data_IF_260055879366
#
_entry.id   IF_260055879366
#
_cell.length_a   1.000
_cell.length_b   1.000
_cell.length_c   1.000
_cell.angle_alpha   90.00
_cell.angle_beta   90.00
_cell.angle_gamma   90.00
#
_symmetry.space_group_name_H-M   'P 1'
#
loop_
_entity.id
_entity.type
_entity.pdbx_description
1 polymer ?
#
# COMPACT_ATOMS: atom_id res chain seq x y z
N UNK A 1 6.75 -1.46 2.79
CA UNK A 1 7.57 -0.93 3.98
C UNK A 1 8.63 -1.50 4.51
N UNK A 2 9.33 -0.46 4.30
CA UNK A 2 10.45 -0.54 4.26
C UNK A 2 11.89 -0.77 5.47
N UNK A 3 12.63 -1.33 5.57
CA UNK A 3 13.40 -0.62 6.66
C UNK A 3 13.99 0.76 6.86
N UNK A 4 14.33 1.06 8.48
CA UNK A 4 14.76 2.22 8.64
C UNK A 4 15.83 2.01 9.64
N UNK A 5 16.71 3.39 9.52
CA UNK A 5 17.88 3.41 10.13
C UNK A 5 17.63 4.16 11.39
N UNK A 6 18.86 4.25 12.18
CA UNK A 6 19.00 5.04 13.37
C UNK A 6 18.25 6.16 13.93
N UNK A 7 18.14 6.64 12.79
CA UNK A 7 17.21 8.61 12.49
C UNK A 7 15.81 8.52 12.04
N UNK A 8 15.17 7.00 11.59
CA UNK A 8 13.90 6.81 11.24
C UNK A 8 13.53 6.63 9.71
N UNK A 9 14.70 7.20 9.02
CA UNK A 9 14.71 7.76 7.86
C UNK A 9 14.27 5.86 6.72
N UNK A 10 14.32 6.44 6.29
CA UNK A 10 13.51 4.83 4.81
C UNK A 10 15.06 4.92 4.17
N UNK A 11 15.72 3.76 4.42
CA UNK A 11 16.62 2.85 3.70
C UNK A 11 16.59 2.42 2.78
N UNK A 12 15.27 1.44 2.98
CA UNK A 12 14.65 0.61 1.54
C UNK A 12 15.45 -1.07 2.56
N UNK A 13 14.69 -1.83 1.43
CA UNK A 13 15.79 -3.58 1.35
C UNK A 13 15.63 -4.14 0.43
N UNK A 14 17.07 -4.99 0.24
CA UNK A 14 17.23 -5.24 -0.71
C UNK A 14 16.63 -6.66 -1.00
N UNK A 15 15.53 -7.08 -0.31
CA UNK A 15 14.84 -8.27 -0.91
C UNK A 15 13.26 -7.00 -0.04
N UNK A 16 12.08 -7.41 -1.18
CA UNK A 16 11.42 -7.84 -1.29
C UNK A 16 9.78 -8.43 -1.38
N UNK A 17 9.01 -8.35 -0.83
CA UNK A 17 7.65 -9.31 -1.08
C UNK A 17 6.39 -8.66 -1.22
N UNK A 18 5.71 -8.62 -2.37
CA UNK A 18 4.44 -7.51 -2.28
C UNK A 18 3.15 -8.69 -2.88
N UNK A 19 2.24 -8.60 -2.28
CA UNK A 19 1.12 -8.78 -2.86
C UNK A 19 -0.01 -8.09 -3.14
N UNK A 20 -0.78 -8.06 -4.65
CA UNK A 20 -1.81 -6.80 -4.56
C UNK A 20 -3.20 -8.26 -5.09
N UNK A 21 -4.36 -7.95 -4.53
CA UNK A 21 -5.32 -8.35 -4.63
C UNK A 21 -6.53 -7.20 -5.35
N UNK A 22 -6.62 -6.78 -6.57
CA UNK A 22 -7.70 -5.82 -7.16
C UNK A 22 -8.89 -6.89 -7.44
N UNK A 23 -10.39 -6.20 -7.52
CA UNK A 23 -11.67 -6.05 -7.81
C UNK A 23 -11.86 -5.12 -8.60
N UNK A 24 -12.02 -5.02 -9.66
CA UNK A 24 -12.43 -4.15 -10.31
C UNK A 24 -13.84 -4.07 -10.54
N UNK A 25 -14.59 -3.32 -10.75
CA UNK A 25 -16.06 -3.91 -10.96
C UNK A 25 -16.67 -2.44 -12.24
N UNK A 26 -17.45 -2.37 -12.89
CA UNK A 26 -18.16 -1.32 -13.16
C UNK A 26 -19.15 -0.81 -12.27
N UNK A 27 -19.18 0.59 -12.19
CA UNK A 27 -20.05 1.52 -11.76
C UNK A 27 -21.36 2.12 -12.28
N UNK A 28 -20.17 3.05 -13.44
CA UNK A 28 -21.41 3.57 -14.49
C UNK A 28 -20.69 3.23 -16.01
N UNK A 29 -20.62 2.17 -16.32
CA UNK A 29 -20.24 1.94 -17.79
C UNK A 29 -20.31 2.82 -18.66
N UNK A 30 -21.81 3.70 -19.17
CA UNK A 30 -21.71 4.56 -19.98
C UNK A 30 -20.89 5.61 -19.92
N UNK A 31 -20.40 6.24 -18.75
CA UNK A 31 -19.23 7.40 -18.33
C UNK A 31 -18.19 6.61 -17.94
N UNK A 32 -17.63 5.23 -18.18
CA UNK A 32 -16.32 4.40 -18.10
C UNK A 32 -15.94 4.66 -17.24
N UNK A 33 -16.85 4.98 -15.95
CA UNK A 33 -16.13 4.72 -14.61
C UNK A 33 -16.31 3.45 -13.73
N UNK A 34 -15.48 3.04 -13.39
CA UNK A 34 -15.30 1.73 -12.67
C UNK A 34 -15.35 2.20 -11.00
N UNK A 35 -15.86 1.21 -9.97
CA UNK A 35 -15.33 0.67 -8.78
C UNK A 35 -13.79 -0.19 -8.90
N UNK A 36 -12.92 0.58 -7.36
CA UNK A 36 -12.02 -0.48 -7.50
C UNK A 36 -12.11 -0.74 -5.95
N UNK A 37 -11.83 -2.02 -5.36
CA UNK A 37 -11.31 -2.55 -3.88
C UNK A 37 -10.33 -3.55 -4.10
N UNK A 38 -9.20 -2.81 -3.64
CA UNK A 38 -7.74 -3.47 -3.07
C UNK A 38 -7.78 -4.09 -1.67
N UNK A 39 -6.67 -4.97 -1.67
CA UNK A 39 -5.95 -5.50 -0.84
C UNK A 39 -4.42 -5.63 -0.63
N UNK A 40 -3.35 -5.14 -0.24
CA UNK A 40 -2.41 -5.18 -0.28
C UNK A 40 -1.41 -5.90 0.92
N UNK A 41 -0.51 -6.82 0.47
CA UNK A 41 0.18 -7.24 1.35
C UNK A 41 1.72 -6.91 0.75
N UNK A 42 2.67 -6.26 1.55
CA UNK A 42 4.10 -6.10 1.14
C UNK A 42 4.81 -5.58 2.48
N UNK A 43 6.12 -6.15 2.09
CA UNK A 43 7.28 -5.83 3.11
C UNK A 43 8.72 -5.83 2.24
N UNK A 44 9.84 -5.35 2.81
CA UNK A 44 10.96 -5.15 2.18
C UNK A 44 11.68 -5.63 3.56
N UNK A 45 13.05 -6.15 3.54
CA UNK A 45 14.05 -7.08 4.21
C UNK A 45 15.58 -6.44 4.00
N UNK A 46 15.95 -6.45 4.82
CA UNK A 46 17.82 -6.23 4.50
C UNK A 46 18.02 -7.76 4.43
N UNK A 47 19.50 -7.73 4.51
CA UNK A 47 19.99 -9.32 3.88
C UNK A 47 20.13 -10.05 5.16
N UNK A 48 20.07 -9.40 6.34
CA UNK A 48 20.49 -10.17 7.85
C UNK A 48 18.97 -10.25 8.12
N UNK A 49 17.73 -9.90 7.69
CA UNK A 49 16.36 -10.12 7.65
C UNK A 49 16.03 -11.57 7.03
N UNK A 50 15.80 -12.36 7.86
CA UNK A 50 15.27 -13.77 6.76
C UNK A 50 14.13 -13.72 6.95
N UNK A 51 12.86 -14.40 5.65
CA UNK A 51 11.93 -14.51 5.47
C UNK A 51 10.85 -14.98 6.68
N UNK A 52 11.11 -15.96 7.69
CA UNK A 52 11.15 -16.35 8.58
C UNK A 52 11.34 -15.64 9.54
N UNK A 53 11.93 -14.56 9.83
CA UNK A 53 11.55 -13.67 11.27
C UNK A 53 10.53 -13.15 11.40
N UNK A 54 9.75 -13.66 12.16
CA UNK A 54 8.52 -13.45 13.02
C UNK A 54 7.93 -12.27 12.99
N UNK A 55 8.54 -10.79 12.97
CA UNK A 55 8.45 -9.47 13.26
C UNK A 55 8.78 -8.93 13.18
N UNK A 56 8.73 -7.52 13.20
CA UNK A 56 9.42 -5.39 13.19
C UNK A 56 9.62 -5.30 14.22
N UNK A 57 10.85 -5.06 14.69
CA UNK A 57 10.77 -3.60 16.07
C UNK A 57 11.24 -2.50 15.54
N UNK A 58 9.86 -1.49 15.20
CA UNK A 58 10.44 -0.12 15.16
C UNK A 58 9.75 0.93 16.40
N UNK A 59 10.98 1.79 16.57
CA UNK A 59 10.84 2.70 17.63
C UNK A 59 10.03 1.80 18.93
N UNK A 60 10.69 0.79 19.26
CA UNK A 60 10.12 0.18 20.09
C UNK A 60 9.22 -0.64 20.41
N UNK A 61 8.24 0.01 19.41
CA UNK A 61 7.15 -1.43 18.57
C UNK A 61 7.35 -2.64 18.20
N UNK A 62 7.52 -3.38 18.98
CA UNK A 62 7.49 -4.96 18.36
C UNK A 62 6.03 -5.33 17.83
N UNK A 63 5.85 -5.53 16.16
CA UNK A 63 5.22 -6.68 15.63
C UNK A 63 5.34 -7.70 15.31
N UNK A 64 4.36 -9.01 15.58
CA UNK A 64 3.98 -10.44 15.23
C UNK A 64 4.30 -10.55 14.13
N UNK A 65 3.91 -9.32 13.37
CA UNK A 65 3.55 -9.53 11.88
C UNK A 65 4.83 -8.77 11.13
N UNK A 66 5.02 -10.08 10.31
CA UNK A 66 6.18 -10.15 8.75
C UNK A 66 5.58 -9.34 7.91
N UNK A 67 4.38 -9.41 7.41
CA UNK A 67 3.89 -8.79 6.24
C UNK A 67 3.05 -7.39 6.77
N UNK A 68 3.24 -6.50 6.44
CA UNK A 68 2.38 -5.32 6.53
C UNK A 68 0.76 -5.14 5.34
N UNK A 69 -0.47 -4.59 5.60
CA UNK A 69 -1.28 -5.39 5.40
C UNK A 69 -2.43 -4.24 4.86
N UNK A 70 -3.31 -4.06 3.63
CA UNK A 70 -3.37 -2.52 3.11
C UNK A 70 -4.97 -3.12 3.11
N UNK A 71 -6.32 -2.52 3.11
CA UNK A 71 -7.39 -2.71 2.25
C UNK A 71 -7.63 -1.40 2.02
N UNK A 72 -8.36 -1.00 0.45
CA UNK A 72 -8.95 -0.24 0.18
C UNK A 72 -9.89 -0.07 -0.82
N UNK A 73 -10.59 1.06 -0.99
CA UNK A 73 -11.37 1.01 -2.37
C UNK A 73 -11.09 2.42 -3.01
N UNK A 74 -11.44 2.49 -4.40
CA UNK A 74 -11.47 3.62 -5.25
C UNK A 74 -12.05 3.82 -6.39
N UNK A 75 -12.15 4.83 -7.33
CA UNK A 75 -12.77 5.26 -8.39
C UNK A 75 -11.67 5.46 -9.37
N UNK A 76 -12.24 4.56 -10.61
CA UNK A 76 -10.95 4.74 -11.59
C UNK A 76 -11.80 5.62 -13.12
N UNK A 77 -11.98 6.28 -13.39
CA UNK A 77 -12.97 7.03 -14.64
C UNK A 77 -11.75 7.55 -15.88
N UNK A 78 -12.33 7.18 -16.88
CA UNK A 78 -11.36 7.73 -17.78
C UNK A 78 -12.66 8.89 -18.46
N UNK A 79 -11.88 10.39 -18.09
CA UNK A 79 -12.70 11.47 -18.14
C UNK A 79 -12.77 11.68 -19.94
N UNK A 80 -12.96 12.56 -20.46
CA UNK A 80 -12.68 13.33 -21.32
C UNK A 80 -11.08 13.96 -21.39
N UNK A 81 -11.18 14.47 -20.35
CA UNK A 81 -9.36 15.24 -20.38
C UNK A 81 -8.33 14.12 -20.42
N UNK A 82 -8.87 13.05 -19.57
CA UNK A 82 -7.89 12.55 -19.51
C UNK A 82 -8.16 10.83 -18.35
N UNK A 83 -7.31 9.82 -18.39
CA UNK A 83 -7.38 8.72 -17.40
C UNK A 83 -7.21 9.57 -15.51
N UNK A 84 -8.13 9.16 -15.04
CA UNK A 84 -8.07 9.34 -13.25
C UNK A 84 -8.63 8.43 -12.54
N UNK A 85 -7.71 8.58 -11.31
CA UNK A 85 -7.52 7.41 -10.29
C UNK A 85 -7.50 7.90 -8.90
N UNK A 86 -8.68 7.46 -7.91
CA UNK A 86 -8.72 8.28 -6.74
C UNK A 86 -8.92 6.60 -6.16
N UNK A 87 -7.90 7.09 -5.20
CA UNK A 87 -7.73 5.67 -3.91
C UNK A 87 -7.44 6.11 -3.03
N UNK A 88 -8.79 5.49 -1.75
CA UNK A 88 -8.59 5.73 -0.77
C UNK A 88 -8.25 4.14 -0.11
N UNK A 89 -7.17 4.31 0.71
CA UNK A 89 -6.73 3.17 1.53
C UNK A 89 -6.45 3.36 3.08
N UNK A 90 -6.73 2.12 3.55
CA UNK A 90 -6.46 2.01 4.89
C UNK A 90 -5.67 0.50 5.41
N UNK A 91 -4.96 0.57 6.53
CA UNK A 91 -3.70 0.19 7.13
C UNK A 91 -4.37 -0.44 7.95
N UNK A 92 -4.16 -1.77 7.81
CA UNK A 92 -4.91 -2.92 9.14
C UNK A 92 -4.13 -2.74 10.09
N UNK A 93 -2.59 -2.81 10.12
CA UNK A 93 -2.01 -2.96 10.93
C UNK A 93 -0.43 -1.88 11.37
N UNK A 94 -1.18 -0.54 11.63
CA UNK A 94 -0.29 0.71 11.45
C UNK A 94 0.42 0.60 12.64
N UNK A 95 1.79 0.87 12.94
CA UNK A 95 2.41 1.86 14.12
C UNK A 95 1.35 3.08 14.74
N UNK A 96 1.96 3.23 15.53
CA UNK A 96 1.29 4.33 16.54
C UNK A 96 2.04 5.65 15.73
N UNK A 97 2.58 6.10 15.15
CA UNK A 97 3.28 7.18 14.93
C UNK A 97 2.87 6.99 13.61
N UNK A 98 2.39 6.28 12.47
CA UNK A 98 1.92 5.90 11.11
C UNK A 98 0.21 6.72 11.32
N UNK A 99 0.24 7.53 9.83
CA UNK A 99 -1.29 7.94 9.24
C UNK A 99 -2.06 6.50 9.38
N UNK A 100 -3.20 6.43 9.48
CA UNK A 100 -4.24 5.07 9.22
C UNK A 100 -4.52 4.64 8.29
N UNK A 101 -5.07 6.10 7.59
CA UNK A 101 -5.56 6.01 5.85
C UNK A 101 -4.96 7.06 5.06
N UNK A 102 -5.04 6.76 4.09
CA UNK A 102 -4.44 7.54 2.76
C UNK A 102 -5.23 7.56 1.53
N UNK A 103 -5.15 8.72 1.33
CA UNK A 103 -6.03 9.22 -0.14
C UNK A 103 -5.35 9.76 -1.23
N UNK A 104 -5.40 8.77 -2.19
CA UNK A 104 -4.23 9.24 -3.55
C UNK A 104 -5.13 9.63 -4.31
N UNK A 105 -4.56 10.44 -5.37
CA UNK A 105 -5.14 10.71 -7.03
C UNK A 105 -4.35 10.71 -7.90
N UNK A 106 -4.55 10.65 -8.98
CA UNK A 106 -3.39 10.87 -10.29
C UNK A 106 -4.71 11.22 -11.70
N UNK A 107 -4.17 11.80 -11.99
CA UNK A 107 -4.21 12.23 -13.60
C UNK A 107 -3.03 12.07 -14.16
N UNK A 108 -3.58 11.58 -15.29
CA UNK A 108 -2.92 11.41 -16.90
C UNK A 108 -2.37 10.05 -17.10
N UNK A 109 -1.01 9.98 -17.66
CA UNK A 109 -0.53 8.66 -18.21
C UNK A 109 0.39 7.62 -17.24
N UNK A 110 -0.19 6.43 -16.74
CA UNK A 110 0.53 6.01 -16.08
C UNK A 110 1.94 5.19 -16.36
N UNK A 111 3.05 4.98 -15.91
CA UNK A 111 4.44 4.38 -16.23
C UNK A 111 4.33 3.21 -15.54
#
# INVERSE_FOLDING_TARGET
MCPLDGSKNRIGGNKELLFNIELTFPLIPEAKIRGVAFFDAGRSFNDNEDLDDHGACHDGECRKQWLRYSIGAGIRWISPVGPLRLEWGYKLGKYTWESQSAFEFAIGTFF
#
